data_IF_702790664377
#
_entry.id   IF_702790664377
#
_cell.length_a   1.000
_cell.length_b   1.000
_cell.length_c   1.000
_cell.angle_alpha   90.00
_cell.angle_beta   90.00
_cell.angle_gamma   90.00
#
_symmetry.space_group_name_H-M   'P 1'
#
loop_
_entity.id
_entity.type
_entity.pdbx_description
1 polymer ?
#
# COMPACT_ATOMS: atom_id res chain seq x y z
N UNK A 1 10.30 -19.90 6.57
CA UNK A 1 10.70 -18.38 5.93
C UNK A 1 11.59 -18.17 5.17
N UNK A 2 12.00 -17.73 3.71
CA UNK A 2 12.16 -17.51 2.92
C UNK A 2 12.99 -15.84 3.24
N UNK A 3 14.42 -16.11 3.36
CA UNK A 3 14.93 -14.67 3.90
C UNK A 3 14.85 -13.82 2.65
N UNK A 4 14.47 -12.76 2.44
CA UNK A 4 15.01 -11.55 1.59
C UNK A 4 16.68 -11.46 1.57
N UNK A 5 16.80 -10.70 0.23
CA UNK A 5 18.08 -10.53 -0.31
C UNK A 5 19.25 -11.77 -0.01
N UNK A 6 18.65 -12.81 -0.32
CA UNK A 6 20.27 -14.19 -1.07
C UNK A 6 20.56 -13.55 -1.79
N UNK A 7 21.96 -12.78 -1.56
CA UNK A 7 22.66 -12.38 -2.48
C UNK A 7 23.63 -13.32 -3.28
N UNK A 8 23.22 -13.33 -4.31
CA UNK A 8 23.66 -14.09 -5.60
C UNK A 8 25.49 -14.26 -5.66
N UNK A 9 26.01 -15.23 -4.55
CA UNK A 9 26.89 -15.30 -4.83
C UNK A 9 27.50 -16.37 -6.15
N UNK A 10 28.06 -15.97 -7.12
CA UNK A 10 28.27 -16.10 -8.70
C UNK A 10 29.18 -17.42 -8.12
N UNK A 11 29.74 -17.93 -6.81
CA UNK A 11 30.72 -18.65 -6.54
C UNK A 11 30.15 -19.24 -5.23
N UNK A 12 30.12 -20.29 -4.81
CA UNK A 12 30.27 -20.82 -3.68
C UNK A 12 31.57 -20.27 -2.94
N UNK A 13 31.64 -19.74 -1.94
CA UNK A 13 32.50 -18.97 -1.44
C UNK A 13 32.66 -20.35 -0.27
N UNK A 14 33.04 -20.87 -0.35
CA UNK A 14 33.45 -21.67 0.75
C UNK A 14 34.02 -21.19 2.10
N UNK A 15 32.91 -21.12 2.87
CA UNK A 15 33.18 -20.20 3.94
C UNK A 15 34.02 -20.51 5.31
N UNK A 16 35.58 -19.85 5.14
CA UNK A 16 37.05 -20.15 5.46
C UNK A 16 36.34 -20.93 6.88
N UNK A 17 37.54 -21.66 7.89
CA UNK A 17 37.18 -22.13 9.09
C UNK A 17 37.09 -21.07 9.89
N UNK A 18 37.64 -20.02 9.76
CA UNK A 18 37.37 -19.02 10.46
C UNK A 18 36.47 -17.95 10.53
N UNK A 19 35.83 -17.98 9.22
CA UNK A 19 34.50 -16.99 8.95
C UNK A 19 33.55 -17.56 9.67
N UNK A 20 33.21 -19.32 9.19
CA UNK A 20 32.73 -20.27 10.25
C UNK A 20 32.43 -20.05 12.28
N UNK A 21 34.34 -19.94 12.66
CA UNK A 21 34.18 -20.22 13.67
C UNK A 21 33.46 -18.33 14.43
N UNK A 22 33.60 -17.73 13.52
CA UNK A 22 32.84 -15.99 13.52
C UNK A 22 31.30 -15.81 14.10
N UNK A 23 31.19 -16.38 13.25
CA UNK A 23 29.50 -16.87 13.29
C UNK A 23 29.15 -17.53 14.07
N UNK A 24 29.74 -18.87 14.31
CA UNK A 24 29.44 -19.61 15.20
C UNK A 24 29.49 -18.90 16.51
N UNK A 25 30.60 -18.16 16.91
CA UNK A 25 30.75 -17.01 18.35
C UNK A 25 29.60 -16.02 18.62
N UNK A 26 29.49 -15.27 16.85
CA UNK A 26 28.33 -14.49 17.31
C UNK A 26 26.71 -14.89 17.58
N UNK A 27 26.58 -16.44 17.02
CA UNK A 27 24.97 -16.92 17.24
C UNK A 27 25.14 -17.52 18.87
N UNK A 28 26.16 -17.65 18.95
CA UNK A 28 26.26 -18.22 20.48
C UNK A 28 25.96 -17.20 21.64
N UNK A 29 26.40 -15.73 21.15
CA UNK A 29 26.20 -14.52 22.19
C UNK A 29 24.85 -13.99 21.79
N UNK A 30 24.81 -14.21 20.58
CA UNK A 30 23.26 -13.81 20.66
C UNK A 30 21.82 -14.68 20.88
N UNK A 31 22.22 -15.88 21.31
CA UNK A 31 21.52 -16.88 21.75
C UNK A 31 21.37 -16.57 23.07
N UNK A 32 22.52 -16.58 24.18
CA UNK A 32 23.06 -16.42 24.96
C UNK A 32 22.18 -14.80 25.61
N UNK A 33 21.97 -13.74 24.63
CA UNK A 33 21.33 -12.72 24.72
C UNK A 33 19.86 -12.61 24.94
N UNK A 34 19.34 -13.45 23.94
CA UNK A 34 17.98 -14.22 23.97
C UNK A 34 17.21 -14.75 25.15
N UNK A 35 18.48 -15.86 25.86
CA UNK A 35 17.92 -16.40 27.00
C UNK A 35 18.03 -15.34 27.84
N UNK A 36 18.89 -14.67 28.52
CA UNK A 36 18.78 -13.88 29.05
C UNK A 36 17.67 -12.88 28.72
N UNK A 37 17.48 -12.16 28.22
CA UNK A 37 16.17 -10.87 27.86
C UNK A 37 14.74 -12.58 28.49
N UNK A 38 14.73 -13.68 27.71
CA UNK A 38 13.59 -14.47 28.13
C UNK A 38 13.52 -14.14 29.84
N UNK A 39 14.59 -15.00 30.15
CA UNK A 39 14.44 -15.23 31.68
C UNK A 39 14.14 -14.10 32.61
N UNK A 40 14.70 -13.14 32.63
CA UNK A 40 14.67 -11.41 32.75
C UNK A 40 12.78 -11.09 32.58
N UNK A 41 12.09 -11.12 31.20
CA UNK A 41 10.88 -11.02 31.05
C UNK A 41 9.76 -12.29 32.33
N UNK A 42 10.47 -13.43 32.21
CA UNK A 42 9.95 -14.31 32.36
C UNK A 42 9.87 -13.88 34.10
N UNK A 43 10.57 -13.24 35.14
CA UNK A 43 10.55 -12.78 36.03
C UNK A 43 9.87 -11.63 36.53
N UNK A 44 9.48 -11.29 35.67
CA UNK A 44 8.74 -9.26 35.22
C UNK A 44 9.88 -8.54 35.81
N UNK A 45 11.04 -8.80 35.24
CA UNK A 45 12.16 -7.71 36.30
C UNK A 45 12.34 -6.64 34.93
N UNK A 46 11.32 -5.86 35.17
CA UNK A 46 11.40 -4.80 33.65
C UNK A 46 12.08 -3.84 34.34
N UNK A 47 13.67 -3.81 33.82
CA UNK A 47 14.27 -2.64 33.87
C UNK A 47 14.85 -2.05 32.76
N UNK A 48 15.01 -0.79 32.87
CA UNK A 48 16.12 -0.10 31.76
C UNK A 48 17.03 -1.24 30.61
N UNK A 49 17.80 -1.74 32.17
CA UNK A 49 18.77 -2.18 31.15
C UNK A 49 18.06 -3.68 30.28
N UNK A 50 17.19 -3.74 30.96
CA UNK A 50 16.43 -5.47 30.09
C UNK A 50 15.64 -4.62 28.26
N UNK A 51 14.93 -3.37 28.55
CA UNK A 51 14.81 -2.26 27.61
C UNK A 51 16.19 -2.10 26.74
N UNK A 52 17.37 -2.27 26.94
CA UNK A 52 18.59 -2.22 26.30
C UNK A 52 19.06 -3.31 25.48
N UNK A 53 18.74 -4.27 26.68
CA UNK A 53 18.74 -6.09 25.56
C UNK A 53 17.74 -6.03 24.36
N UNK A 54 16.66 -5.68 24.89
CA UNK A 54 15.71 -5.93 23.51
C UNK A 54 15.88 -5.59 22.58
N UNK A 55 16.69 -4.03 22.86
CA UNK A 55 17.38 -2.94 21.63
C UNK A 55 18.23 -3.36 20.75
N UNK A 56 19.28 -4.25 21.42
CA UNK A 56 20.61 -5.44 21.27
C UNK A 56 20.13 -6.33 19.94
N UNK A 57 19.51 -6.94 20.37
CA UNK A 57 18.27 -7.85 19.92
C UNK A 57 17.90 -7.72 18.07
N UNK A 58 16.90 -6.71 18.60
CA UNK A 58 16.03 -5.64 17.23
C UNK A 58 16.91 -5.22 16.18
N UNK A 59 18.39 -4.97 16.61
CA UNK A 59 19.38 -3.91 15.47
C UNK A 59 19.93 -5.01 14.92
N UNK A 60 20.20 -6.24 15.58
CA UNK A 60 20.52 -7.46 14.95
C UNK A 60 19.50 -8.58 14.14
N UNK A 61 18.38 -8.71 14.96
CA UNK A 61 17.54 -9.33 13.88
C UNK A 61 15.73 -8.95 14.46
N UNK A 62 15.51 -7.36 13.56
CA UNK A 62 14.05 -6.90 13.63
C UNK A 62 12.92 -8.04 13.21
N UNK A 63 13.37 -9.06 12.49
CA UNK A 63 12.21 -9.81 12.31
C UNK A 63 11.82 -10.75 13.63
N UNK A 64 12.10 -10.82 14.57
CA UNK A 64 12.50 -11.45 15.49
C UNK A 64 10.98 -11.02 16.58
N UNK A 65 9.81 -11.14 15.85
CA UNK A 65 8.54 -10.67 16.73
C UNK A 65 8.48 -10.78 18.24
N UNK A 66 8.88 -11.86 18.90
CA UNK A 66 8.82 -12.02 19.96
C UNK A 66 9.69 -10.65 20.97
N UNK A 67 10.73 -10.58 20.42
CA UNK A 67 11.25 -9.38 21.02
C UNK A 67 10.54 -8.33 21.15
N UNK A 68 9.92 -7.80 20.14
CA UNK A 68 8.75 -6.62 19.65
C UNK A 68 7.81 -6.86 20.97
N UNK A 69 7.42 -7.67 21.49
CA UNK A 69 6.04 -8.34 22.42
C UNK A 69 7.00 -7.57 23.62
N UNK A 70 8.42 -8.66 23.80
CA UNK A 70 8.35 -8.33 25.16
C UNK A 70 9.06 -6.73 25.37
N UNK A 71 9.41 -6.39 24.24
CA UNK A 71 9.59 -4.19 24.26
C UNK A 71 8.71 -3.58 24.71
N UNK A 72 7.01 -4.33 24.19
CA UNK A 72 5.83 -3.58 24.36
C UNK A 72 5.34 -4.20 26.03
N UNK A 73 5.79 -4.90 26.60
CA UNK A 73 5.09 -5.56 27.49
C UNK A 73 6.27 -4.55 28.52
N UNK A 74 7.55 -4.30 28.67
CA UNK A 74 8.06 -3.40 29.65
C UNK A 74 7.01 -1.96 29.35
N UNK A 75 7.04 -1.58 28.43
CA UNK A 75 6.53 -0.44 28.10
C UNK A 75 5.13 -0.04 28.81
N UNK A 76 3.98 -1.27 28.82
CA UNK A 76 3.31 -1.10 29.14
C UNK A 76 2.99 -1.03 30.88
N UNK A 77 4.59 -2.17 31.62
CA UNK A 77 4.72 -1.81 33.05
C UNK A 77 4.72 -0.25 33.11
N UNK A 78 5.80 0.10 32.55
CA UNK A 78 6.13 1.86 32.99
C UNK A 78 5.02 2.84 32.70
N UNK A 79 4.19 2.27 31.62
CA UNK A 79 2.97 3.53 31.62
C UNK A 79 1.88 3.41 32.89
N UNK A 80 1.99 1.78 33.39
CA UNK A 80 1.03 1.33 34.47
C UNK A 80 1.93 1.99 35.95
N UNK A 81 3.00 1.63 35.76
CA UNK A 81 3.63 2.58 37.30
C UNK A 81 3.68 4.03 37.23
N UNK A 82 3.57 4.64 36.24
CA UNK A 82 3.73 6.21 36.17
C UNK A 82 2.26 6.73 36.52
N UNK A 83 1.26 5.60 36.42
CA UNK A 83 -0.51 5.98 36.35
C UNK A 83 -0.33 5.75 38.24
N UNK A 84 0.13 4.53 38.61
CA UNK A 84 -0.16 4.50 39.82
C UNK A 84 0.65 5.41 40.44
N UNK A 85 1.94 6.30 40.05
CA UNK A 85 2.61 7.15 40.73
C UNK A 85 1.39 8.58 40.53
N UNK A 86 0.67 8.52 39.96
CA UNK A 86 0.09 10.19 39.67
C UNK A 86 -0.76 9.84 40.91
N UNK A 87 -1.53 8.23 40.78
CA UNK A 87 -2.57 8.09 42.13
C UNK A 87 -2.13 7.94 43.36
N UNK A 88 -1.25 7.77 43.91
CA UNK A 88 -0.58 7.47 44.95
C UNK A 88 -0.02 9.16 45.58
N UNK A 89 -0.03 10.25 44.27
CA UNK A 89 0.70 11.54 44.59
C UNK A 89 1.81 11.89 44.38
N UNK A 90 2.54 10.73 44.04
CA UNK A 90 3.83 10.99 44.11
C UNK A 90 4.55 11.81 42.91
N UNK A 91 3.99 11.76 40.97
CA UNK A 91 3.78 11.99 40.09
C UNK A 91 2.75 13.27 40.20
N UNK A 92 2.70 14.69 39.11
CA UNK A 92 1.34 15.32 38.75
C UNK A 92 1.25 14.54 37.66
N UNK A 93 -0.33 15.03 36.94
CA UNK A 93 -0.48 14.40 35.70
C UNK A 93 0.25 14.86 34.34
N UNK A 94 0.89 16.63 34.69
CA UNK A 94 1.94 17.09 33.96
C UNK A 94 3.28 16.07 33.72
N UNK A 95 3.52 15.51 34.99
CA UNK A 95 4.87 14.80 34.65
C UNK A 95 4.40 13.49 34.12
N UNK A 96 3.97 12.58 34.17
CA UNK A 96 3.18 11.17 33.43
C UNK A 96 3.03 11.83 31.98
N UNK A 97 2.54 12.63 31.72
CA UNK A 97 2.02 12.71 30.34
C UNK A 97 3.68 13.45 29.59
N UNK A 98 4.33 14.03 30.28
CA UNK A 98 5.93 14.40 29.88
C UNK A 98 6.67 13.24 29.66
N UNK A 99 6.93 12.06 30.64
CA UNK A 99 7.62 11.19 30.66
C UNK A 99 7.03 10.00 29.31
N UNK A 100 5.61 10.15 29.12
CA UNK A 100 5.08 9.14 28.42
C UNK A 100 5.94 9.51 27.18
N UNK A 101 5.34 10.96 26.89
CA UNK A 101 5.95 11.45 25.83
C UNK A 101 7.21 11.64 24.93
N UNK A 102 8.22 11.27 26.20
CA UNK A 102 9.34 11.26 26.32
C UNK A 102 9.95 9.81 25.64
N UNK A 103 8.97 8.93 26.52
CA UNK A 103 9.52 7.19 26.17
C UNK A 103 9.20 6.90 24.55
N UNK A 104 7.80 7.54 24.20
CA UNK A 104 7.81 7.34 22.39
C UNK A 104 8.31 7.59 21.60
N UNK A 105 8.54 9.15 22.00
CA UNK A 105 9.44 9.93 21.03
C UNK A 105 11.02 9.44 20.92
N UNK A 106 11.54 8.55 22.06
CA UNK A 106 12.83 8.10 22.12
C UNK A 106 12.49 6.75 21.13
N UNK A 107 11.41 6.00 21.56
CA UNK A 107 11.45 4.44 20.94
C UNK A 107 11.10 4.94 19.54
N UNK A 108 10.18 5.86 18.89
CA UNK A 108 10.01 6.19 17.37
C UNK A 108 11.73 6.69 16.94
N UNK A 109 12.69 7.32 17.52
CA UNK A 109 13.78 7.53 17.19
C UNK A 109 14.80 6.33 17.05
N UNK A 110 14.56 5.42 18.11
CA UNK A 110 14.82 4.08 18.14
C UNK A 110 15.11 3.16 16.96
N UNK A 111 13.76 3.55 16.28
CA UNK A 111 13.02 2.70 15.29
C UNK A 111 13.38 3.41 13.88
N UNK A 112 13.95 4.48 14.21
CA UNK A 112 14.05 5.05 12.51
C UNK A 112 15.51 4.36 11.76
N UNK A 113 16.57 4.31 12.10
CA UNK A 113 17.64 3.60 11.87
C UNK A 113 17.47 2.09 11.18
N UNK A 114 16.57 1.17 12.17
CA UNK A 114 16.15 0.26 11.78
C UNK A 114 15.37 -0.06 10.55
N UNK A 115 14.33 1.21 10.56
CA UNK A 115 13.68 1.16 9.26
C UNK A 115 14.07 1.58 7.90
N UNK A 116 14.98 2.25 8.09
CA UNK A 116 15.64 2.71 6.94
C UNK A 116 16.78 1.85 6.83
N UNK A 117 17.20 0.42 7.14
CA UNK A 117 17.74 -0.88 6.80
C UNK A 117 16.88 -1.62 6.30
N UNK A 118 16.14 -2.31 6.87
CA UNK A 118 14.91 -3.23 7.02
C UNK A 118 13.46 -2.59 6.63
N UNK A 119 13.47 -1.88 5.61
CA UNK A 119 12.09 -0.89 5.56
C UNK A 119 10.90 -1.56 5.22
N UNK A 120 11.08 -3.14 5.16
CA UNK A 120 9.93 -3.78 4.14
C UNK A 120 10.05 -4.98 5.59
N UNK A 121 10.17 -4.86 6.78
CA UNK A 121 10.09 -5.45 8.06
C UNK A 121 8.61 -5.11 9.08
N UNK A 122 8.25 -6.33 8.59
CA UNK A 122 6.28 -5.76 9.08
C UNK A 122 6.13 -5.17 11.14
N UNK A 123 7.61 -5.50 11.08
CA UNK A 123 7.24 -5.58 13.11
C UNK A 123 7.88 -4.19 13.17
N UNK A 124 8.41 -3.48 12.61
CA UNK A 124 9.21 -2.28 12.64
C UNK A 124 8.00 -1.02 12.66
N UNK A 125 7.09 -1.31 11.29
CA UNK A 125 5.81 -0.53 11.20
C UNK A 125 4.72 -1.13 12.05
N UNK A 126 4.59 -1.82 12.38
CA UNK A 126 3.07 -2.56 13.17
C UNK A 126 3.92 -2.01 15.23
N UNK A 127 5.15 -2.09 15.73
CA UNK A 127 5.78 -1.19 16.40
C UNK A 127 5.79 0.39 16.51
N UNK A 128 5.67 1.21 15.28
CA UNK A 128 6.04 2.36 15.03
C UNK A 128 4.13 2.64 15.51
N UNK A 129 3.43 2.17 14.60
CA UNK A 129 1.83 2.43 15.18
C UNK A 129 1.28 1.68 16.51
N UNK A 130 1.97 0.93 17.32
CA UNK A 130 1.36 0.48 18.39
C UNK A 130 1.75 1.92 19.29
N UNK A 131 3.15 2.06 19.42
CA UNK A 131 3.39 3.46 19.78
C UNK A 131 2.55 5.00 19.68
N UNK A 132 2.10 5.14 18.79
CA UNK A 132 1.41 6.38 18.27
C UNK A 132 -0.39 5.80 18.72
N UNK A 133 -0.70 4.69 18.69
CA UNK A 133 -2.06 4.01 19.11
C UNK A 133 -1.77 4.63 21.03
N UNK A 134 -0.87 4.38 21.45
CA UNK A 134 -0.45 4.20 22.94
C UNK A 134 -0.44 6.22 22.96
N UNK A 135 0.12 6.96 22.14
CA UNK A 135 -0.19 8.22 22.09
C UNK A 135 -1.83 8.71 22.43
N UNK A 136 -2.53 8.37 21.73
CA UNK A 136 -3.62 8.72 21.18
C UNK A 136 -4.73 8.48 22.81
N UNK A 137 -4.16 7.16 23.71
CA UNK A 137 -4.86 6.71 24.76
C UNK A 137 -4.37 7.62 25.40
N UNK A 138 -2.67 7.99 25.89
CA UNK A 138 -2.34 8.44 27.10
C UNK A 138 -1.92 9.31 27.17
N UNK A 139 -1.82 10.37 26.13
CA UNK A 139 -1.62 11.86 26.01
C UNK A 139 -2.28 12.53 25.46
N UNK A 140 -2.43 14.30 25.94
CA UNK A 140 -3.17 15.23 25.20
C UNK A 140 -3.81 15.40 23.98
N UNK A 141 -4.61 15.29 23.52
CA UNK A 141 -5.10 15.19 21.59
C UNK A 141 -3.75 16.61 20.83
N UNK A 142 -3.83 17.39 21.05
CA UNK A 142 -2.51 18.15 20.89
C UNK A 142 -1.22 17.54 20.09
N UNK A 143 -0.64 16.72 21.46
CA UNK A 143 0.37 16.15 21.67
C UNK A 143 0.20 15.14 20.59
N UNK A 144 -0.73 14.04 20.94
CA UNK A 144 -0.84 12.65 20.36
C UNK A 144 -0.79 13.49 18.95
N UNK A 145 -1.66 14.12 18.34
CA UNK A 145 -1.95 14.61 16.68
C UNK A 145 -0.43 15.47 16.27
N UNK A 146 -0.06 16.09 17.07
CA UNK A 146 1.59 16.34 16.25
C UNK A 146 2.58 14.60 16.20
N UNK A 147 2.29 13.88 17.30
CA UNK A 147 3.37 12.82 16.46
C UNK A 147 2.68 11.91 15.15
N UNK A 148 1.25 11.68 15.11
CA UNK A 148 0.50 11.08 13.86
C UNK A 148 1.10 12.10 12.99
N UNK A 149 1.37 13.51 12.86
CA UNK A 149 1.22 14.56 11.41
C UNK A 149 3.23 14.36 11.31
N UNK A 150 3.97 14.03 12.45
CA UNK A 150 5.29 14.35 11.82
C UNK A 150 5.42 12.77 11.01
N UNK A 151 4.81 11.38 11.22
CA UNK A 151 4.49 11.05 10.21
C UNK A 151 4.06 10.39 9.28
N UNK A 152 3.60 11.42 8.75
CA UNK A 152 3.37 12.07 7.16
C UNK A 152 4.43 12.44 6.54
N UNK A 153 5.36 12.45 7.55
CA UNK A 153 6.76 12.99 6.95
C UNK A 153 7.71 12.31 6.62
N UNK A 154 7.77 11.29 7.66
CA UNK A 154 8.26 10.02 7.59
C UNK A 154 8.15 9.08 6.08
N UNK A 155 6.88 9.22 6.58
CA UNK A 155 6.68 7.88 5.58
C UNK A 155 6.54 8.65 3.90
N UNK A 156 6.62 9.64 3.69
CA UNK A 156 6.78 10.73 2.54
C UNK A 156 8.10 10.15 2.36
N UNK A 157 9.18 10.09 2.80
CA UNK A 157 10.77 10.03 3.09
C UNK A 157 10.86 8.70 1.91
N UNK A 158 10.14 7.93 2.90
CA UNK A 158 10.14 6.37 2.69
C UNK A 158 9.43 5.91 1.40
N UNK A 159 8.77 6.32 0.76
CA UNK A 159 7.67 6.44 -0.18
C UNK A 159 9.08 7.22 -1.38
N UNK A 160 9.65 8.46 -1.28
CA UNK A 160 10.37 8.29 -2.17
C UNK A 160 11.52 8.41 -2.53
N UNK A 161 12.08 7.30 -1.58
CA UNK A 161 12.96 5.91 -1.74
C UNK A 161 12.74 4.65 -2.02
N UNK A 162 11.78 4.05 -1.72
CA UNK A 162 10.82 2.99 -2.54
C UNK A 162 9.19 3.72 -2.85
N UNK A 163 8.81 3.99 -3.68
CA UNK A 163 7.85 4.26 -4.19
C UNK A 163 6.88 3.08 -4.28
N UNK A 164 7.38 2.27 -4.45
CA UNK A 164 6.62 0.76 -4.60
C UNK A 164 6.22 0.17 -2.95
N UNK A 165 6.82 0.47 -1.79
CA UNK A 165 6.60 0.15 -0.42
C UNK A 165 6.04 -0.36 -0.16
N UNK A 166 4.74 -1.36 -0.35
CA UNK A 166 3.40 -1.27 0.10
C UNK A 166 3.55 -1.55 2.12
N UNK A 167 4.21 -1.83 2.59
CA UNK A 167 4.29 -0.90 4.00
C UNK A 167 3.81 -0.04 4.21
N UNK A 168 4.73 0.96 2.93
CA UNK A 168 4.50 2.41 3.33
C UNK A 168 3.27 2.93 3.28
N UNK A 169 2.47 2.45 1.65
CA UNK A 169 1.83 3.11 1.96
C UNK A 169 0.54 2.45 2.58
N UNK A 170 0.65 1.23 3.07
CA UNK A 170 -0.39 0.68 3.91
C UNK A 170 -0.49 1.68 5.25
N UNK A 171 0.86 2.18 5.82
CA UNK A 171 1.19 2.91 7.12
C UNK A 171 0.76 4.27 6.85
N UNK A 172 1.03 4.82 5.67
CA UNK A 172 0.20 5.90 5.22
C UNK A 172 -1.53 6.03 5.79
N UNK A 173 -1.97 5.06 4.50
CA UNK A 173 -3.30 4.90 5.13
C UNK A 173 -3.88 5.05 6.72
N UNK A 174 -2.98 4.51 7.44
CA UNK A 174 -3.35 4.03 8.72
C UNK A 174 -3.45 5.26 9.44
N UNK A 175 -1.80 5.96 9.23
CA UNK A 175 -1.63 7.31 9.61
C UNK A 175 -2.64 8.13 9.32
N UNK A 176 -3.10 8.40 8.30
CA UNK A 176 -4.44 9.18 7.55
C UNK A 176 -5.95 9.10 8.54
N UNK A 177 -6.10 7.94 8.14
CA UNK A 177 -7.43 7.53 8.93
C UNK A 177 -7.25 7.38 10.61
N UNK A 178 -5.89 7.70 11.12
CA UNK A 178 -6.07 8.03 12.86
C UNK A 178 -6.28 9.73 12.63
N UNK A 179 -5.72 10.34 12.07
CA UNK A 179 -5.86 11.76 12.01
C UNK A 179 -6.95 12.58 11.35
N UNK A 180 -7.78 11.78 10.91
CA UNK A 180 -9.24 11.85 10.54
C UNK A 180 -10.23 11.73 11.47
N UNK A 181 -9.83 10.85 12.72
CA UNK A 181 -10.34 9.99 13.96
C UNK A 181 -11.22 11.06 14.52
N UNK A 182 -12.56 10.71 14.77
CA UNK A 182 -12.85 11.56 16.29
C UNK A 182 -12.16 11.63 17.28
N UNK A 183 -11.37 10.17 17.51
CA UNK A 183 -10.44 10.33 18.71
C UNK A 183 -9.21 11.97 18.57
N UNK A 184 -8.60 11.86 17.75
CA UNK A 184 -8.09 12.92 17.05
C UNK A 184 -8.66 14.53 17.10
N UNK A 185 -9.86 14.64 16.61
CA UNK A 185 -10.60 15.45 16.69
C UNK A 185 -10.47 15.88 14.96
N UNK A 186 -10.35 14.57 14.02
CA UNK A 186 -10.05 15.70 12.61
C UNK A 186 -11.10 15.11 11.45
N UNK A 187 -10.42 16.01 10.41
CA UNK A 187 -11.47 16.03 9.45
C UNK A 187 -10.77 15.50 8.43
N UNK A 188 -11.57 15.19 7.05
CA UNK A 188 -11.13 14.46 6.14
C UNK A 188 -10.02 14.92 5.28
N UNK A 189 -8.78 14.55 5.26
CA UNK A 189 -7.80 14.58 4.34
C UNK A 189 -7.91 14.11 3.17
N UNK A 190 -8.77 14.03 2.47
CA UNK A 190 -8.92 13.11 1.05
C UNK A 190 -8.39 13.86 -0.18
N UNK A 191 -8.49 14.82 -0.11
CA UNK A 191 -8.13 15.97 -0.44
C UNK A 191 -6.64 16.16 -0.57
N UNK A 192 -6.65 16.27 0.14
CA UNK A 192 -4.59 16.46 0.55
C UNK A 192 -3.89 14.95 -0.23
N UNK A 193 -4.46 13.51 0.30
CA UNK A 193 -4.37 12.64 -0.16
C UNK A 193 -4.27 12.71 -1.58
N UNK A 194 -5.46 13.23 -2.39
CA UNK A 194 -5.19 13.46 -3.13
C UNK A 194 -4.20 13.94 -4.68
N UNK A 195 -4.00 14.84 -3.65
CA UNK A 195 -2.96 16.19 -4.06
C UNK A 195 -1.54 14.84 -3.66
N UNK A 196 -1.40 14.21 -2.89
CA UNK A 196 -0.16 13.66 -3.11
C UNK A 196 0.22 12.19 -3.47
N UNK A 197 -1.15 10.97 -4.15
CA UNK A 197 -0.91 10.80 -5.62
C UNK A 197 -0.58 11.39 -6.30
N UNK A 198 -1.20 12.53 -7.38
CA UNK A 198 -0.70 13.30 -8.26
C UNK A 198 0.54 13.47 -8.25
N UNK A 199 1.22 13.92 -6.85
CA UNK A 199 2.59 14.19 -7.01
C UNK A 199 3.22 13.06 -6.84
N UNK A 200 3.43 12.06 -6.60
CA UNK A 200 3.80 10.57 -6.23
C UNK A 200 3.60 10.24 -8.24
N UNK A 201 2.82 10.00 -9.02
CA UNK A 201 2.35 9.86 -10.17
C UNK A 201 3.41 10.54 -11.09
N UNK A 202 3.36 12.11 -10.68
CA UNK A 202 3.99 13.20 -11.75
C UNK A 202 5.63 12.45 -11.16
N UNK A 203 6.51 12.18 -10.41
CA UNK A 203 7.21 11.60 -10.19
C UNK A 203 7.74 10.00 -10.67
N UNK A 204 6.82 9.43 -10.91
CA UNK A 204 7.34 7.79 -11.73
C UNK A 204 5.56 7.72 -11.93
N UNK A 205 5.31 7.74 -13.28
CA UNK A 205 4.09 7.02 -13.87
C UNK A 205 3.90 5.72 -13.36
N UNK A 206 5.28 4.52 -13.59
CA UNK A 206 4.66 3.24 -13.36
C UNK A 206 4.36 3.37 -11.14
N UNK A 207 4.21 4.01 -10.78
CA UNK A 207 3.76 3.72 -9.58
C UNK A 207 2.43 3.13 -9.51
N UNK A 208 2.13 2.23 -9.24
CA UNK A 208 0.78 1.36 -9.35
C UNK A 208 0.50 1.62 -8.05
N UNK A 209 1.15 1.70 -6.76
CA UNK A 209 0.70 2.20 -5.50
C UNK A 209 -0.62 3.65 -5.69
N UNK A 210 0.52 4.49 -6.39
CA UNK A 210 -0.44 5.54 -6.31
C UNK A 210 -1.43 5.71 -7.23
N UNK A 211 -1.44 5.10 -8.40
CA UNK A 211 -2.46 4.85 -8.96
C UNK A 211 -3.48 4.29 -8.48
N UNK A 212 -3.56 2.96 -7.62
CA UNK A 212 -4.40 2.48 -6.65
C UNK A 212 -5.29 3.34 -6.00
N UNK A 213 -4.37 4.13 -5.11
CA UNK A 213 -4.49 4.74 -3.94
C UNK A 213 -5.54 6.15 -4.22
N UNK A 214 -4.62 6.76 -5.46
CA UNK A 214 -5.70 7.30 -6.17
C UNK A 214 -7.33 7.44 -6.17
N UNK A 215 -7.58 6.34 -7.30
CA UNK A 215 -9.42 5.89 -7.44
C UNK A 215 -9.99 5.94 -5.98
N UNK A 216 -9.36 5.21 -5.18
CA UNK A 216 -10.04 5.01 -3.61
C UNK A 216 -10.43 6.49 -3.27
N UNK A 217 -9.47 7.19 -3.43
CA UNK A 217 -9.53 8.77 -2.30
C UNK A 217 -10.50 9.85 -3.61
N UNK A 218 -10.65 9.30 -5.02
CA UNK A 218 -11.73 9.86 -5.69
C UNK A 218 -13.04 9.38 -5.10
N UNK A 219 -13.32 8.31 -4.79
CA UNK A 219 -14.45 7.02 -4.83
C UNK A 219 -15.22 8.11 -3.04
N UNK A 220 -14.04 7.40 -2.58
CA UNK A 220 -14.11 8.57 -0.71
C UNK A 220 -14.32 10.05 -0.92
N UNK A 221 -14.02 10.92 -2.03
CA UNK A 221 -14.62 12.74 -2.26
C UNK A 221 -15.51 12.23 -2.91
N UNK A 222 -15.99 11.31 -3.83
CA UNK A 222 -17.64 12.54 -4.16
C UNK A 222 -18.20 10.99 -2.95
N UNK A 223 -18.34 10.45 -2.27
CA UNK A 223 -19.36 9.96 -1.42
C UNK A 223 -19.30 11.30 -0.40
N UNK A 224 -18.15 11.50 0.35
CA UNK A 224 -18.18 12.68 1.56
C UNK A 224 -18.68 14.31 1.30
N UNK A 225 -18.60 14.71 -0.17
CA UNK A 225 -18.73 15.42 -1.07
C UNK A 225 -20.61 15.72 -1.59
N UNK A 226 -21.11 14.26 -1.05
CA UNK A 226 -22.49 14.02 -1.85
C UNK A 226 -22.44 14.69 -3.37
N UNK A 227 -21.03 13.85 -3.75
CA UNK A 227 -21.47 14.68 -5.24
C UNK A 227 -22.57 14.01 -6.26
N UNK A 228 -22.94 15.08 -6.63
CA UNK A 228 -24.14 14.78 -8.11
C UNK A 228 -23.39 14.17 -9.27
N UNK A 229 -24.52 13.84 -10.18
CA UNK A 229 -24.38 12.88 -11.39
C UNK A 229 -23.39 13.48 -12.21
N UNK A 230 -23.43 15.17 -12.08
CA UNK A 230 -22.84 16.13 -13.32
C UNK A 230 -21.22 16.24 -12.85
N UNK A 231 -21.06 16.25 -11.23
CA UNK A 231 -19.74 16.45 -10.37
C UNK A 231 -18.93 15.44 -10.83
N UNK A 232 -19.42 13.89 -10.57
CA UNK A 232 -19.46 12.50 -10.75
C UNK A 232 -19.03 12.15 -12.34
N UNK A 233 -19.30 13.08 -13.35
CA UNK A 233 -19.37 13.05 -14.62
C UNK A 233 -18.26 13.30 -14.82
N UNK A 234 -17.81 14.85 -14.61
CA UNK A 234 -16.51 15.60 -14.91
C UNK A 234 -15.57 15.11 -13.99
N UNK A 235 -15.43 14.56 -12.97
CA UNK A 235 -14.39 13.64 -12.49
C UNK A 235 -14.15 12.72 -13.40
N UNK A 236 -15.04 11.65 -13.56
CA UNK A 236 -14.60 10.79 -14.46
C UNK A 236 -13.76 11.20 -15.78
N UNK A 237 -14.61 12.61 -16.69
CA UNK A 237 -13.71 12.70 -17.96
C UNK A 237 -12.02 13.40 -17.52
N UNK A 238 -12.04 14.09 -16.26
CA UNK A 238 -10.97 14.41 -15.39
C UNK A 238 -9.75 13.24 -15.38
N UNK A 239 -10.06 11.99 -14.97
CA UNK A 239 -9.48 10.63 -14.80
C UNK A 239 -9.41 10.03 -16.12
N UNK A 240 -10.20 10.20 -17.35
CA UNK A 240 -9.63 9.30 -18.50
C UNK A 240 -8.78 10.35 -18.98
N UNK A 241 -9.27 11.98 -19.32
CA UNK A 241 -8.02 12.32 -20.00
C UNK A 241 -6.53 12.43 -19.08
N UNK A 242 -6.39 12.56 -18.17
CA UNK A 242 -5.56 12.29 -17.62
C UNK A 242 -4.88 10.96 -17.85
N UNK A 243 -5.77 9.55 -17.87
CA UNK A 243 -5.09 8.18 -18.38
C UNK A 243 -4.52 8.39 -19.77
N UNK A 244 -5.41 9.27 -20.61
CA UNK A 244 -5.23 9.01 -21.88
C UNK A 244 -3.89 9.62 -22.08
N UNK A 245 -3.31 11.12 -21.27
CA UNK A 245 -2.12 11.60 -21.44
C UNK A 245 -0.93 10.61 -20.88
N UNK A 246 -1.30 10.05 -20.29
CA UNK A 246 -0.25 9.19 -18.93
C UNK A 246 0.26 7.63 -20.06
N UNK A 247 -0.92 7.37 -21.09
CA UNK A 247 -0.68 6.63 -21.82
C UNK A 247 0.32 6.37 -23.21
N UNK A 248 0.94 7.59 -23.69
CA UNK A 248 2.07 8.30 -24.17
C UNK A 248 3.41 6.72 -23.42
N UNK A 249 3.41 6.02 -22.47
CA UNK A 249 3.79 4.74 -22.83
C UNK A 249 2.81 3.92 -22.59
N UNK A 250 2.57 3.44 -23.78
CA UNK A 250 1.63 2.20 -23.93
C UNK A 250 2.38 1.15 -23.12
N UNK A 251 3.27 0.53 -22.75
CA UNK A 251 4.09 -0.19 -22.36
C UNK A 251 3.83 -0.78 -20.61
N UNK A 252 3.35 0.31 -20.20
CA UNK A 252 3.34 0.42 -18.71
C UNK A 252 1.95 -0.39 -18.14
N UNK A 253 2.40 -1.44 -17.78
CA UNK A 253 1.37 -2.29 -17.12
C UNK A 253 0.07 -1.26 -16.02
N UNK A 254 0.49 -0.43 -15.44
CA UNK A 254 0.27 0.11 -14.00
C UNK A 254 -0.75 1.29 -14.92
N UNK A 255 -1.01 1.64 -15.74
CA UNK A 255 -1.64 2.36 -16.27
C UNK A 255 -2.94 1.43 -17.14
N UNK A 256 -2.67 0.73 -17.63
CA UNK A 256 -3.83 -0.11 -18.23
C UNK A 256 -4.85 -0.46 -17.41
N UNK A 257 -3.50 -0.99 -15.70
CA UNK A 257 -4.79 -1.39 -14.82
C UNK A 257 -5.58 -0.14 -14.03
N UNK A 258 -5.11 1.31 -14.34
CA UNK A 258 -5.98 1.98 -13.83
C UNK A 258 -7.08 2.18 -15.24
N UNK A 259 -6.84 2.27 -15.97
CA UNK A 259 -7.74 2.24 -17.08
C UNK A 259 -9.02 1.37 -16.92
N UNK A 260 -8.52 0.20 -16.84
CA UNK A 260 -9.08 -1.06 -16.65
C UNK A 260 -10.19 -0.95 -15.07
N UNK A 261 -9.74 -0.09 -14.39
CA UNK A 261 -10.62 0.39 -13.20
C UNK A 261 -11.75 1.28 -13.34
N UNK A 262 -11.25 2.70 -14.52
CA UNK A 262 -12.30 3.17 -14.73
C UNK A 262 -13.20 2.65 -15.90
N UNK A 263 -12.86 1.75 -16.68
CA UNK A 263 -13.85 0.86 -17.15
C UNK A 263 -14.62 0.34 -16.80
N UNK A 264 -14.32 -0.05 -15.52
CA UNK A 264 -15.96 -0.57 -14.56
C UNK A 264 -16.63 0.15 -14.07
N UNK A 265 -16.60 1.74 -14.48
CA UNK A 265 -18.24 2.63 -14.49
C UNK A 265 -18.92 2.20 -15.19
N UNK A 266 -18.27 1.64 -16.85
CA UNK A 266 -19.55 1.57 -17.74
C UNK A 266 -19.71 -0.38 -18.06
N UNK A 267 -18.85 -0.79 -17.07
CA UNK A 267 -20.04 -2.35 -17.32
C UNK A 267 -20.83 -2.11 -15.97
N UNK A 268 -22.05 -2.67 -16.50
CA UNK A 268 -23.83 -2.66 -15.96
C UNK A 268 -23.35 -3.90 -14.55
N UNK A 269 -22.75 -4.77 -14.86
CA UNK A 269 -22.43 -5.76 -13.21
C UNK A 269 -21.28 -4.80 -12.48
N UNK A 270 -20.60 -3.77 -12.87
CA UNK A 270 -19.55 -3.27 -12.10
C UNK A 270 -19.90 -1.52 -11.67
N UNK A 271 -20.90 -1.41 -12.34
CA UNK A 271 -21.24 0.64 -12.32
C UNK A 271 -21.52 0.95 -11.24
N UNK A 272 -22.82 0.21 -10.68
CA UNK A 272 -23.16 0.97 -9.15
C UNK A 272 -21.83 0.99 -7.99
N UNK A 273 -20.45 0.41 -8.10
CA UNK A 273 -18.96 0.98 -7.48
C UNK A 273 -18.16 1.67 -7.98
N UNK A 274 -18.42 2.36 -9.30
CA UNK A 274 -17.49 3.25 -10.11
C UNK A 274 -17.97 4.78 -9.86
N UNK A 275 -17.11 5.69 -10.17
CA UNK A 275 -17.08 7.04 -10.02
C UNK A 275 -18.57 7.25 -10.70
N UNK A 276 -18.98 7.22 -11.79
CA UNK A 276 -20.54 7.68 -12.11
C UNK A 276 -21.60 6.51 -12.37
N UNK A 277 -22.15 5.96 -11.10
CA UNK A 277 -23.48 4.77 -10.96
C UNK A 277 -24.52 4.72 -11.78
N UNK A 278 -24.65 6.40 -11.89
CA UNK A 278 -25.84 6.25 -12.90
C UNK A 278 -25.81 7.10 -14.33
N UNK A 279 -24.65 7.23 -14.72
CA UNK A 279 -24.45 6.99 -16.45
C UNK A 279 -26.13 5.87 -16.94
N UNK A 280 -26.58 6.47 -17.85
CA UNK A 280 -27.43 5.98 -19.06
C UNK A 280 -26.79 4.54 -19.70
N UNK A 281 -27.12 3.30 -20.52
CA UNK A 281 -26.65 2.71 -21.26
C UNK A 281 -25.91 3.17 -22.49
N UNK A 282 -26.66 4.64 -22.97
CA UNK A 282 -26.36 5.11 -23.82
C UNK A 282 -25.56 5.92 -23.90
N UNK A 283 -25.34 7.01 -22.64
CA UNK A 283 -23.83 7.62 -22.27
C UNK A 283 -22.73 6.25 -21.74
N UNK A 284 -22.87 4.99 -21.51
CA UNK A 284 -21.62 4.46 -21.04
C UNK A 284 -21.45 4.18 -22.50
N UNK A 285 -22.46 3.40 -23.90
CA UNK A 285 -21.74 3.11 -25.09
C UNK A 285 -20.99 4.25 -25.24
N UNK A 286 -21.20 5.49 -25.15
CA UNK A 286 -20.90 6.56 -25.48
C UNK A 286 -19.05 6.34 -25.58
N UNK A 287 -18.45 6.66 -23.80
CA UNK A 287 -17.59 6.26 -23.31
C UNK A 287 -17.28 5.43 -23.97
N UNK A 288 -17.33 4.17 -23.95
CA UNK A 288 -16.76 2.99 -24.44
C UNK A 288 -16.27 2.71 -25.73
N UNK A 289 -17.19 3.64 -26.70
CA UNK A 289 -16.94 3.93 -27.87
C UNK A 289 -15.74 4.76 -28.36
N UNK A 290 -15.56 5.77 -27.56
CA UNK A 290 -14.81 6.60 -27.46
C UNK A 290 -12.99 6.14 -26.87
N UNK A 291 -12.87 5.38 -25.91
CA UNK A 291 -12.24 4.34 -25.58
C UNK A 291 -11.63 3.79 -26.17
N UNK A 292 -12.74 2.57 -26.90
CA UNK A 292 -12.26 2.27 -28.39
C UNK A 292 -11.53 2.87 -29.40
N UNK A 293 -12.22 4.15 -29.77
CA UNK A 293 -11.11 4.89 -30.71
C UNK A 293 -10.15 5.14 -30.25
N UNK A 294 -10.09 5.33 -29.18
CA UNK A 294 -8.23 6.00 -28.34
C UNK A 294 -7.53 5.00 -28.47
N UNK A 295 -8.16 3.71 -27.99
CA UNK A 295 -7.00 2.31 -27.79
C UNK A 295 -6.77 1.74 -29.04
N UNK A 296 -7.35 2.10 -30.35
CA UNK A 296 -7.29 2.02 -31.65
C UNK A 296 -6.05 3.39 -32.57
N UNK A 297 -5.86 4.43 -31.65
CA UNK A 297 -4.92 4.90 -31.74
C UNK A 297 -3.77 4.84 -31.50
N UNK A 298 -3.47 3.96 -30.15
CA UNK A 298 -2.62 3.98 -29.40
C UNK A 298 -1.97 2.72 -30.52
N UNK A 299 -2.57 1.86 -30.81
CA UNK A 299 -2.22 0.82 -31.78
C UNK A 299 -1.15 1.03 -33.31
N UNK A 300 -1.91 2.29 -33.23
CA UNK A 300 -0.69 2.59 -34.70
C UNK A 300 0.46 2.78 -34.67
N UNK A 301 0.87 3.37 -33.45
CA UNK A 301 1.99 3.44 -32.82
C UNK A 301 3.18 2.19 -32.29
N UNK A 302 1.91 1.65 -31.89
CA UNK A 302 2.70 0.16 -30.71
C UNK A 302 1.70 -1.02 -31.05
N UNK A 303 1.87 -1.44 -32.32
CA UNK A 303 0.97 -2.65 -32.67
C UNK A 303 1.82 -3.98 -32.10
N UNK A 304 2.84 -3.87 -31.23
CA UNK A 304 3.39 -5.08 -30.19
C UNK A 304 3.41 -4.71 -28.52
N UNK A 305 1.93 -3.73 -28.48
CA UNK A 305 1.63 -3.37 -26.92
C UNK A 305 0.67 -4.06 -26.49
N UNK A 306 0.88 -5.66 -26.40
CA UNK A 306 0.02 -6.88 -25.51
C UNK A 306 -0.98 -5.75 -24.93
N UNK A 307 -1.48 -4.61 -24.16
CA UNK A 307 -2.10 -4.28 -23.37
C UNK A 307 -3.19 -3.62 -23.79
N UNK A 308 -2.93 -3.14 -24.89
CA UNK A 308 -4.05 -2.06 -25.96
C UNK A 308 -4.89 -3.47 -26.67
N UNK A 309 -4.51 -4.45 -27.22
CA UNK A 309 -5.09 -5.26 -27.62
C UNK A 309 -6.33 -6.12 -26.80
N UNK A 310 -5.47 -6.54 -25.06
CA UNK A 310 -7.19 -6.78 -23.80
C UNK A 310 -7.48 -5.64 -23.53
N UNK A 311 -7.44 -4.48 -23.81
CA UNK A 311 -8.45 -3.01 -23.38
C UNK A 311 -9.29 -3.35 -24.70
N UNK A 312 -9.15 -2.96 -25.82
CA UNK A 312 -10.09 -3.46 -27.16
C UNK A 312 -10.85 -4.59 -26.50
N UNK A 313 -10.34 -5.18 -26.11
CA UNK A 313 -11.33 -6.92 -25.61
C UNK A 313 -12.37 -6.41 -24.75
N UNK A 314 -11.80 -6.07 -23.96
CA UNK A 314 -12.76 -5.91 -22.42
C UNK A 314 -13.88 -4.83 -22.90
N UNK A 315 -13.15 -3.58 -23.81
CA UNK A 315 -13.90 -2.94 -23.84
C UNK A 315 -15.11 -2.92 -24.99
N UNK A 316 -14.74 -4.18 -25.69
CA UNK A 316 -16.07 -4.93 -26.96
C UNK A 316 -17.03 -5.89 -26.03
N UNK A 317 -16.17 -6.43 -24.92
CA UNK A 317 -17.11 -6.82 -24.03
C UNK A 317 -18.28 -6.22 -23.05
N UNK A 318 -17.63 -4.95 -22.65
CA UNK A 318 -18.74 -4.49 -21.97
C UNK A 318 -19.77 -3.61 -22.69
N UNK A 319 -19.43 -3.60 -23.91
CA UNK A 319 -20.36 -2.95 -25.29
C UNK A 319 -21.71 -4.06 -25.31
N UNK A 320 -20.95 -5.43 -25.69
CA UNK A 320 -21.52 -6.37 -25.81
C UNK A 320 -22.94 -6.58 -24.73
N UNK A 321 -22.06 -6.39 -23.39
CA UNK A 321 -23.63 -6.42 -21.92
C UNK A 321 -24.54 -5.28 -22.02
N UNK A 322 -23.63 -4.54 -22.82
CA UNK A 322 -25.10 -3.08 -23.00
C UNK A 322 -25.59 -2.91 -23.71
N UNK A 323 -25.32 -3.70 -24.83
CA UNK A 323 -26.26 -4.12 -26.53
C UNK A 323 -26.90 -5.55 -26.04
N UNK A 324 -26.94 -6.30 -25.41
CA UNK A 324 -27.25 -7.75 -25.16
C UNK A 324 -26.50 -8.37 -26.04
N UNK A 325 -25.47 -8.79 -26.63
CA UNK A 325 -24.49 -9.89 -27.60
C UNK A 325 -23.64 -9.09 -28.61
N UNK A 326 -22.66 -9.77 -28.88
CA UNK A 326 -21.77 -9.16 -29.87
C UNK A 326 -22.41 -9.41 -31.51
N UNK A 327 -21.87 -8.63 -32.28
CA UNK A 327 -22.21 -8.32 -33.61
C UNK A 327 -20.99 -9.23 -34.34
N UNK A 328 -21.28 -9.90 -35.55
CA UNK A 328 -20.32 -10.36 -36.09
C UNK A 328 -19.16 -9.80 -36.68
N UNK A 329 -19.03 -8.78 -37.21
CA UNK A 329 -18.12 -8.12 -37.30
C UNK A 329 -17.31 -7.88 -35.69
N UNK A 330 -17.78 -7.64 -34.21
CA UNK A 330 -17.03 -7.64 -33.26
C UNK A 330 -16.60 -8.88 -32.72
N UNK A 331 -17.01 -9.93 -33.07
CA UNK A 331 -16.68 -11.51 -32.71
C UNK A 331 -15.29 -11.36 -34.15
N UNK A 332 -15.34 -11.00 -35.25
CA UNK A 332 -14.51 -11.09 -36.08
C UNK A 332 -12.87 -10.16 -35.56
N UNK A 333 -13.31 -9.43 -35.11
CA UNK A 333 -12.59 -7.71 -34.79
C UNK A 333 -11.64 -9.12 -33.05
N UNK A 334 -12.56 -8.73 -32.27
CA UNK A 334 -11.67 -10.09 -31.35
C UNK A 334 -10.53 -11.31 -31.01
N UNK A 335 -11.76 -11.54 -32.63
CA UNK A 335 -10.70 -12.89 -33.02
C UNK A 335 -8.97 -12.64 -33.46
N UNK A 336 -9.21 -11.54 -34.15
CA UNK A 336 -7.73 -11.07 -34.74
C UNK A 336 -6.99 -10.60 -33.54
N UNK A 337 -7.32 -9.72 -32.27
CA UNK A 337 -6.82 -9.33 -31.52
C UNK A 337 -6.65 -10.38 -30.47
N UNK A 338 -6.97 -11.39 -30.34
CA UNK A 338 -6.51 -12.61 -29.08
C UNK A 338 -5.50 -13.63 -29.83
N UNK A 339 -5.48 -13.33 -31.54
CA UNK A 339 -4.15 -14.09 -32.30
C UNK A 339 -2.96 -13.16 -31.50
N UNK A 340 -3.27 -11.30 -32.29
CA UNK A 340 -2.21 -11.00 -31.39
C UNK A 340 -1.36 -11.27 -30.08
N UNK A 341 -2.43 -11.63 -28.90
CA UNK A 341 -2.50 -11.26 -27.55
C UNK A 341 -1.10 -13.28 -27.67
N UNK A 342 -1.85 -14.24 -28.49
CA UNK A 342 -1.51 -15.20 -28.69
C UNK A 342 0.40 -15.01 -29.04
N UNK A 343 0.70 -14.07 -29.88
CA UNK A 343 2.34 -13.75 -30.54
C UNK A 343 3.02 -12.91 -29.38
N UNK A 344 2.04 -11.88 -28.62
CA UNK A 344 3.18 -11.11 -27.98
C UNK A 344 2.90 -11.50 -26.18
N UNK A 345 2.04 -12.30 -25.83
CA UNK A 345 2.58 -13.01 -24.80
C UNK A 345 2.08 -14.43 -24.49
N UNK A 346 3.33 -15.04 -25.21
CA UNK A 346 3.41 -16.79 -24.83
C UNK A 346 3.32 -16.98 -23.49
N UNK A 347 3.61 -17.13 -22.75
CA UNK A 347 3.68 -17.03 -21.02
C UNK A 347 2.41 -17.26 -20.58
N UNK A 348 1.35 -16.55 -21.53
CA UNK A 348 -0.32 -16.63 -20.91
C UNK A 348 -1.13 -17.51 -22.09
N UNK A 349 -0.52 -18.05 -22.80
CA UNK A 349 -1.13 -19.06 -23.78
C UNK A 349 -2.93 -19.68 -23.03
N UNK A 350 -2.35 -20.33 -22.36
CA UNK A 350 -3.75 -21.62 -21.90
C UNK A 350 -4.81 -19.77 -21.48
N UNK A 351 -4.60 -18.78 -20.94
CA UNK A 351 -6.11 -17.50 -20.77
C UNK A 351 -6.37 -17.28 -21.74
N UNK A 352 -5.36 -17.43 -23.13
CA UNK A 352 -6.43 -16.78 -24.01
C UNK A 352 -6.57 -17.66 -25.14
N UNK A 353 -6.00 -18.82 -24.68
CA UNK A 353 -7.69 -20.17 -25.15
C UNK A 353 -8.60 -20.20 -24.83
N UNK A 354 -8.51 -20.18 -23.29
CA UNK A 354 -9.81 -20.46 -22.52
C UNK A 354 -10.94 -18.94 -23.30
N UNK A 355 -9.99 -17.66 -23.17
CA UNK A 355 -11.40 -16.59 -23.78
C UNK A 355 -11.45 -17.43 -25.01
N UNK A 356 -10.67 -17.75 -26.19
CA UNK A 356 -11.10 -17.71 -27.30
C UNK A 356 -12.39 -18.93 -27.26
N UNK A 357 -12.08 -19.70 -26.29
CA UNK A 357 -13.15 -21.09 -26.54
C UNK A 357 -14.64 -20.09 -25.68
N UNK A 358 -14.35 -19.45 -24.92
CA UNK A 358 -15.56 -18.77 -24.47
C UNK A 358 -16.66 -17.65 -25.27
N UNK A 359 -15.49 -17.24 -25.83
CA UNK A 359 -15.95 -16.19 -27.36
C UNK A 359 -16.71 -17.32 -28.10
N UNK A 360 -15.95 -18.61 -28.45
CA UNK A 360 -16.83 -19.02 -29.78
C UNK A 360 -18.08 -19.65 -29.43
N UNK A 361 -18.31 -20.11 -27.80
CA UNK A 361 -19.69 -20.64 -26.50
C UNK A 361 -20.47 -19.71 -26.19
N UNK A 362 -20.38 -18.45 -26.76
CA UNK A 362 -21.28 -16.74 -26.31
C UNK A 362 -21.86 -16.70 -24.64
N UNK A 363 -20.22 -17.26 -24.39
CA UNK A 363 -20.24 -17.34 -22.69
C UNK A 363 -19.36 -16.02 -22.14
N UNK A 364 -19.64 -15.40 -23.15
CA UNK A 364 -18.08 -14.38 -21.88
C UNK A 364 -19.29 -13.12 -21.11
#
# INVERSE_FOLDING_TARGET
MASHDVRRSAVPTERTPEALQKELKEIRVYQQLVEEVNQKIEARDFTPELLQKTAALLKKNPEYYTIWNHRRRIYVQEFSDLSQAVAVGEKTEENRQSEILDIIQLDLQFLFPLLLKYPKCYWIWNHRLWLLEQSTILLPISTSRDLWQEELGLVGKMLSRDNRNFHGWGYRRTVVQSLESSALHGESMARGELGYTKKMIGTNLSNFSAWHNRIKLILKILEEEKANDEERRKMLDEELKLIHQALFDPYDQSLWFYHQNLMCTFDPGQAARGMAPHLSDEERLRYVAAEQEYIEEVLEDAEDCKWAYLALIESTLIESRLKGGLTTKEESKMSEWVKQLHKLDPLRRGRWQDLEQRLKNNTV
#
